data_IF_007502702438
#
_entry.id   IF_007502702438
#
_cell.length_a   1.000
_cell.length_b   1.000
_cell.length_c   1.000
_cell.angle_alpha   90.00
_cell.angle_beta   90.00
_cell.angle_gamma   90.00
#
_symmetry.space_group_name_H-M   'P 1'
#
loop_
_entity.id
_entity.type
_entity.pdbx_description
1 polymer ?
#
# COMPACT_ATOMS: atom_id res chain seq x y z
N UNK A 1 -40.28 28.47 38.17
CA UNK A 1 -39.88 28.63 36.75
C UNK A 1 -38.29 28.76 37.06
N UNK A 2 -37.54 28.61 37.90
CA UNK A 2 -35.48 29.05 38.02
C UNK A 2 -34.84 28.15 37.16
N UNK A 3 -35.48 26.90 36.87
CA UNK A 3 -34.66 25.60 36.38
C UNK A 3 -34.65 25.54 35.00
N UNK A 4 -35.35 26.43 34.45
CA UNK A 4 -35.38 26.76 32.69
C UNK A 4 -33.71 27.13 31.83
N UNK A 5 -33.61 28.16 32.93
CA UNK A 5 -33.03 29.05 32.22
C UNK A 5 -31.24 28.61 32.52
N UNK A 6 -31.04 27.97 33.46
CA UNK A 6 -29.40 27.40 33.42
C UNK A 6 -29.64 26.09 32.72
N UNK A 7 -30.61 25.35 32.38
CA UNK A 7 -29.68 24.24 31.14
C UNK A 7 -29.46 25.38 29.98
N UNK A 8 -30.08 26.24 29.72
CA UNK A 8 -29.68 26.82 28.40
C UNK A 8 -28.11 27.61 28.52
N UNK A 9 -27.94 28.33 29.41
CA UNK A 9 -26.44 28.70 29.88
C UNK A 9 -25.63 27.97 29.73
N UNK A 10 -26.13 26.51 30.58
CA UNK A 10 -24.50 25.18 30.53
C UNK A 10 -24.33 24.55 28.71
N UNK A 11 -25.54 25.14 28.01
CA UNK A 11 -26.06 24.52 26.26
C UNK A 11 -25.12 25.16 25.75
N UNK A 12 -25.32 26.87 26.09
CA UNK A 12 -24.23 27.41 25.27
C UNK A 12 -23.03 27.66 25.70
N UNK A 13 -22.27 27.02 26.85
CA UNK A 13 -20.88 27.25 26.98
C UNK A 13 -20.45 26.13 26.18
N UNK A 14 -20.69 24.95 26.04
CA UNK A 14 -19.90 23.95 26.00
C UNK A 14 -19.91 23.96 24.17
N UNK A 15 -20.38 25.05 23.69
CA UNK A 15 -20.21 25.15 22.08
C UNK A 15 -18.60 26.26 22.63
N UNK A 16 -18.59 26.87 22.80
CA UNK A 16 -17.23 27.60 23.31
C UNK A 16 -16.28 26.61 24.29
N UNK A 17 -16.21 25.44 23.78
CA UNK A 17 -14.81 24.69 24.34
C UNK A 17 -14.36 24.38 22.56
N UNK A 18 -13.23 24.89 22.24
CA UNK A 18 -12.59 24.46 20.29
C UNK A 18 -12.30 22.86 20.76
N UNK A 19 -13.21 22.04 19.83
CA UNK A 19 -12.74 20.94 20.02
C UNK A 19 -11.86 20.80 19.01
N UNK A 20 -10.44 20.25 19.26
CA UNK A 20 -9.61 20.63 18.65
C UNK A 20 -9.21 20.11 17.17
N UNK A 21 -9.30 21.41 16.26
CA UNK A 21 -9.49 20.54 14.91
C UNK A 21 -8.40 19.84 14.59
N UNK A 22 -8.08 18.58 14.59
CA UNK A 22 -7.17 17.90 13.57
C UNK A 22 -7.40 18.31 12.48
N UNK A 23 -6.44 19.19 11.84
CA UNK A 23 -6.33 19.09 10.74
C UNK A 23 -6.41 17.86 10.19
N UNK A 24 -6.75 16.64 9.37
CA UNK A 24 -6.48 16.31 8.31
C UNK A 24 -6.23 16.99 7.13
N UNK A 25 -5.11 16.98 6.82
CA UNK A 25 -4.55 17.21 5.32
C UNK A 25 -5.45 16.72 4.43
N UNK A 26 -6.70 16.90 4.04
CA UNK A 26 -7.49 16.52 2.96
C UNK A 26 -6.50 17.63 1.97
N UNK A 27 -5.65 16.79 1.01
CA UNK A 27 -4.99 17.55 -0.02
C UNK A 27 -6.76 16.67 -1.37
N UNK A 28 -7.07 17.12 -1.31
CA UNK A 28 -8.34 16.86 -2.55
C UNK A 28 -7.61 18.06 -4.01
N UNK A 29 -8.34 17.90 -5.36
CA UNK A 29 -7.63 17.98 -6.41
C UNK A 29 -8.22 17.33 -7.46
N UNK A 30 -8.02 17.33 -8.85
CA UNK A 30 -7.64 16.43 -10.08
C UNK A 30 -7.02 15.59 -9.86
N UNK A 31 -5.99 15.81 -9.34
CA UNK A 31 -4.43 15.18 -9.21
C UNK A 31 -4.16 15.26 -8.05
N UNK A 32 -3.24 14.02 -8.01
CA UNK A 32 -2.70 13.81 -6.75
C UNK A 32 -1.53 12.90 -7.19
N UNK A 33 0.25 13.89 -6.70
CA UNK A 33 1.37 12.49 -7.36
C UNK A 33 2.48 13.00 -5.94
N UNK A 34 2.61 11.47 -5.27
CA UNK A 34 3.35 11.23 -4.68
C UNK A 34 4.53 10.56 -5.53
N UNK A 35 6.07 11.69 -5.32
CA UNK A 35 7.08 11.18 -6.22
C UNK A 35 8.04 10.21 -5.99
N UNK A 36 8.72 9.69 -6.38
CA UNK A 36 9.57 8.44 -6.45
C UNK A 36 10.01 8.59 -5.22
N UNK A 37 10.96 9.76 -5.30
CA UNK A 37 11.96 10.43 -4.43
C UNK A 37 11.53 10.85 -3.05
N UNK A 38 9.92 10.85 -2.99
CA UNK A 38 9.28 11.09 -1.20
C UNK A 38 9.14 9.95 -0.73
N UNK A 39 9.26 10.18 0.59
CA UNK A 39 8.49 9.24 1.57
C UNK A 39 8.19 9.54 2.10
N UNK A 40 6.95 8.91 2.76
CA UNK A 40 5.69 9.14 3.52
C UNK A 40 6.17 8.30 4.80
N UNK A 41 6.39 9.06 6.06
CA UNK A 41 7.07 8.50 7.09
C UNK A 41 5.92 7.77 8.63
N UNK A 42 4.72 8.00 8.26
CA UNK A 42 4.29 7.47 8.53
C UNK A 42 2.46 7.05 7.90
N UNK A 43 1.16 6.94 8.85
CA UNK A 43 0.34 6.62 7.89
C UNK A 43 -0.24 7.61 7.08
N UNK A 44 -0.76 7.37 5.58
CA UNK A 44 -0.64 8.38 4.39
C UNK A 44 -2.06 8.27 4.17
N UNK A 45 -3.07 9.21 4.34
CA UNK A 45 -4.51 9.49 3.83
C UNK A 45 -4.59 10.44 2.71
N UNK A 46 -5.16 10.28 1.53
CA UNK A 46 -4.99 10.87 -0.03
C UNK A 46 -6.45 10.55 -0.80
N UNK A 47 -7.05 11.76 -1.06
CA UNK A 47 -8.49 11.19 -2.15
C UNK A 47 -8.22 12.69 -3.06
N UNK A 48 -8.61 11.96 -4.34
CA UNK A 48 -8.15 12.54 -5.85
C UNK A 48 -9.09 12.22 -6.74
N UNK A 49 -9.05 13.13 -7.93
CA UNK A 49 -9.77 12.20 -9.42
C UNK A 49 -9.16 11.40 -9.60
N UNK A 50 -7.39 12.12 -9.66
CA UNK A 50 -6.42 10.86 -9.82
C UNK A 50 -5.15 10.34 -9.29
N UNK A 51 -4.89 9.41 -7.99
CA UNK A 51 -3.75 9.55 -7.51
C UNK A 51 -2.80 8.80 -8.02
N UNK A 52 -1.56 9.32 -8.08
CA UNK A 52 -0.50 8.45 -7.85
C UNK A 52 0.57 8.47 -6.63
N UNK A 53 1.00 7.63 -6.49
CA UNK A 53 1.61 6.85 -5.09
C UNK A 53 3.18 6.23 -5.79
N UNK A 54 4.26 7.25 -6.23
CA UNK A 54 4.57 6.42 -6.90
C UNK A 54 6.30 6.38 -5.82
N UNK A 55 6.18 7.20 -4.59
CA UNK A 55 6.96 7.21 -3.49
C UNK A 55 6.65 6.32 -2.30
N UNK A 56 7.64 6.04 -1.47
CA UNK A 56 7.45 5.15 0.00
C UNK A 56 6.37 5.44 0.64
N UNK A 57 6.02 4.34 1.21
CA UNK A 57 4.44 5.00 2.65
C UNK A 57 5.12 3.85 3.61
N UNK A 58 5.96 4.54 4.65
CA UNK A 58 6.63 3.57 5.79
C UNK A 58 5.38 3.81 7.02
N UNK A 59 4.48 3.44 6.57
CA UNK A 59 3.21 3.34 7.46
C UNK A 59 1.57 2.31 6.76
N UNK A 60 0.72 2.78 7.22
CA UNK A 60 -0.68 2.80 6.13
C UNK A 60 -0.84 3.32 5.06
N UNK A 61 -1.67 2.96 4.00
CA UNK A 61 -2.15 3.74 2.67
C UNK A 61 -3.75 3.61 3.17
N UNK A 62 -4.15 4.79 2.88
CA UNK A 62 -5.69 5.04 2.14
C UNK A 62 -5.68 5.87 1.40
N UNK A 63 -6.13 5.16 0.16
CA UNK A 63 -6.50 6.42 -1.15
C UNK A 63 -7.42 6.12 -1.74
N UNK A 64 -8.28 6.99 -2.45
CA UNK A 64 -9.58 6.98 -2.93
C UNK A 64 -9.87 8.09 -3.95
N UNK A 65 -10.10 7.65 -5.18
CA UNK A 65 -10.22 8.35 -6.20
C UNK A 65 -11.17 7.93 -7.44
N UNK A 66 -11.24 8.42 -8.81
CA UNK A 66 -11.35 7.76 -9.89
C UNK A 66 -10.53 7.33 -10.54
N UNK A 67 -9.39 7.26 -10.39
CA UNK A 67 -7.43 6.32 -10.69
C UNK A 67 -7.04 6.55 -9.78
N UNK A 68 -6.23 5.48 -9.43
CA UNK A 68 -5.61 5.13 -8.33
C UNK A 68 -4.22 3.87 -8.85
N UNK A 69 -3.03 4.61 -8.93
CA UNK A 69 -1.87 4.06 -8.66
C UNK A 69 -1.22 3.94 -7.64
N UNK A 70 -0.83 2.62 -7.08
CA UNK A 70 0.20 2.48 -6.34
C UNK A 70 1.50 1.50 -6.93
N UNK A 71 2.60 2.22 -6.60
CA UNK A 71 3.87 1.92 -7.72
C UNK A 71 4.90 2.34 -6.73
N UNK A 72 4.99 2.51 -5.60
CA UNK A 72 5.89 3.30 -4.07
C UNK A 72 5.40 1.50 -3.53
N UNK A 73 6.10 1.78 -2.51
CA UNK A 73 6.40 0.00 -1.58
C UNK A 73 5.50 0.95 -0.10
N UNK A 74 4.19 0.05 0.38
CA UNK A 74 4.04 0.41 1.30
C UNK A 74 4.42 -0.40 2.52
N UNK A 75 4.81 -0.18 4.01
CA UNK A 75 5.07 -1.02 5.16
C UNK A 75 3.98 -1.71 5.83
N UNK A 76 2.85 -0.53 5.76
CA UNK A 76 1.51 -1.42 6.61
C UNK A 76 0.52 -1.92 5.51
N UNK A 77 -0.58 -2.13 5.74
CA UNK A 77 -1.74 -1.87 5.31
C UNK A 77 -1.94 -0.89 4.03
N UNK A 78 -3.09 -1.60 2.99
CA UNK A 78 -3.24 -0.49 1.78
C UNK A 78 -4.70 -0.90 1.95
N UNK A 79 -5.61 0.34 2.29
CA UNK A 79 -7.10 0.27 1.63
C UNK A 79 -6.95 1.39 0.72
N UNK A 80 -7.34 0.86 -0.64
CA UNK A 80 -7.84 1.71 -1.80
C UNK A 80 -9.22 1.51 -2.42
N UNK A 81 -9.66 2.56 -2.93
CA UNK A 81 -10.93 2.58 -3.75
C UNK A 81 -10.81 3.70 -5.10
N UNK A 82 -11.47 2.99 -5.98
CA UNK A 82 -11.44 3.63 -7.08
C UNK A 82 -12.42 3.48 -8.37
N UNK A 83 -12.27 4.06 -9.83
CA UNK A 83 -13.08 3.22 -10.55
C UNK A 83 -12.10 2.18 -11.46
N UNK A 84 -10.83 3.00 -11.35
CA UNK A 84 -9.77 1.94 -11.58
C UNK A 84 -8.39 2.06 -10.64
N UNK A 85 -8.05 0.56 -10.15
CA UNK A 85 -7.01 0.56 -9.56
C UNK A 85 -5.90 -0.21 -9.72
N UNK A 86 -4.71 0.23 -9.19
CA UNK A 86 -3.52 -0.69 -9.59
C UNK A 86 -2.12 -0.50 -8.94
N UNK A 87 -2.16 -1.58 -8.57
CA UNK A 87 -1.40 -1.68 -7.13
C UNK A 87 -0.18 -2.71 -7.92
N UNK A 88 0.76 -2.13 -7.62
CA UNK A 88 2.02 -2.37 -8.73
C UNK A 88 3.65 -2.43 -7.81
N UNK A 89 3.25 -2.07 -7.01
CA UNK A 89 4.54 -2.40 -5.81
C UNK A 89 3.89 -3.46 -4.65
N UNK A 90 4.93 -3.70 -3.55
CA UNK A 90 4.80 -4.53 -2.53
C UNK A 90 4.32 -3.47 -1.65
N UNK A 91 2.59 -4.68 -0.86
CA UNK A 91 2.45 -4.37 0.29
C UNK A 91 2.78 -5.18 1.39
N UNK A 92 3.14 -4.71 2.29
CA UNK A 92 4.05 -5.56 3.35
C UNK A 92 2.43 -5.96 4.65
N UNK A 93 1.75 -5.35 4.77
CA UNK A 93 0.32 -5.70 5.47
C UNK A 93 -0.71 -6.31 4.58
N UNK A 94 -1.59 -6.41 5.23
CA UNK A 94 -3.26 -6.41 4.31
C UNK A 94 -3.10 -5.36 2.71
N UNK A 95 -3.94 -6.24 1.76
CA UNK A 95 -4.12 -5.40 0.99
C UNK A 95 -5.86 -5.43 0.84
N UNK A 96 -6.65 -4.44 0.64
CA UNK A 96 -8.18 -3.76 0.55
C UNK A 96 -8.43 -3.06 -0.37
N UNK A 97 -9.08 -4.01 -1.71
CA UNK A 97 -8.91 -3.02 -3.09
C UNK A 97 -10.44 -2.90 -3.25
N UNK A 98 -11.22 -1.89 -3.97
CA UNK A 98 -12.86 -1.47 -4.40
C UNK A 98 -11.99 -1.03 -5.72
N UNK A 99 -12.49 -1.61 -7.07
CA UNK A 99 -13.00 -0.85 -7.96
C UNK A 99 -13.78 -1.87 -9.32
N UNK A 100 -14.13 -0.80 -10.36
CA UNK A 100 -14.62 -1.13 -11.17
C UNK A 100 -13.43 -1.88 -11.69
N UNK A 101 -12.55 -2.29 -12.04
CA UNK A 101 -11.13 -2.46 -12.66
C UNK A 101 -9.73 -2.39 -11.62
N UNK A 102 -9.70 -3.61 -11.14
CA UNK A 102 -8.16 -3.83 -10.38
C UNK A 102 -7.57 -4.88 -10.81
N UNK A 103 -6.06 -3.98 -11.10
CA UNK A 103 -4.55 -4.74 -10.98
C UNK A 103 -3.88 -5.00 -10.28
N UNK A 104 -3.08 -5.90 -9.94
CA UNK A 104 -2.57 -6.53 -8.54
C UNK A 104 -1.46 -7.00 -9.33
N UNK A 105 -0.46 -6.62 -9.61
CA UNK A 105 0.65 -7.16 -9.97
C UNK A 105 2.37 -7.27 -8.82
N UNK A 106 2.17 -7.22 -7.50
CA UNK A 106 3.04 -7.04 -6.52
C UNK A 106 2.88 -7.73 -5.51
N UNK A 107 3.98 -7.87 -4.38
CA UNK A 107 3.89 -9.07 -3.58
C UNK A 107 2.78 -8.04 -2.36
N UNK A 108 2.11 -8.93 -2.09
CA UNK A 108 1.13 -8.96 -0.73
C UNK A 108 1.77 -9.78 0.62
N UNK A 109 1.83 -9.18 1.67
CA UNK A 109 2.64 -10.26 2.75
C UNK A 109 1.11 -11.25 3.52
N UNK A 110 0.29 -10.08 3.61
CA UNK A 110 -0.58 -10.53 4.54
C UNK A 110 -1.95 -11.09 3.46
N UNK A 111 -3.29 -10.65 3.93
CA UNK A 111 -4.98 -11.01 3.11
C UNK A 111 -4.80 -10.02 1.70
N UNK A 112 -5.28 -10.68 0.99
CA UNK A 112 -5.85 -9.53 -0.13
C UNK A 112 -7.10 -9.96 -0.35
N UNK A 113 -8.17 -8.58 0.10
CA UNK A 113 -9.34 -8.71 -0.29
C UNK A 113 -9.85 -8.14 -0.74
N UNK A 114 -10.54 -8.04 -2.48
CA UNK A 114 -10.83 -7.42 -3.73
C UNK A 114 -12.42 -7.26 -3.95
N UNK A 115 -12.86 -6.21 -3.66
CA UNK A 115 -14.31 -6.20 -4.56
C UNK A 115 -14.10 -4.99 -6.06
N UNK A 116 -14.69 -6.08 -6.51
CA UNK A 116 -14.18 -5.29 -8.21
C UNK A 116 -15.12 -6.15 -9.28
N UNK A 117 -15.40 -5.18 -10.48
CA UNK A 117 -16.09 -5.75 -11.40
C UNK A 117 -15.52 -6.70 -12.53
N UNK A 118 -13.78 -6.11 -12.85
CA UNK A 118 -12.80 -7.05 -13.27
C UNK A 118 -11.39 -7.07 -12.27
N UNK A 119 -11.21 -8.23 -12.29
CA UNK A 119 -9.57 -8.31 -11.43
C UNK A 119 -8.79 -9.19 -11.84
N UNK A 120 -7.59 -8.26 -11.92
CA UNK A 120 -6.62 -9.18 -12.18
C UNK A 120 -5.54 -9.42 -11.27
N UNK A 121 -4.95 -10.26 -11.06
CA UNK A 121 -3.73 -10.89 -10.15
C UNK A 121 -2.98 -11.52 -10.67
N UNK A 122 -1.67 -10.73 -11.65
CA UNK A 122 -1.37 -10.85 -12.50
C UNK A 122 -0.48 -11.95 -12.18
N UNK A 123 0.63 -13.05 -13.21
CA UNK A 123 2.10 -13.69 -12.61
C UNK A 123 3.09 -12.68 -12.04
N UNK A 124 3.77 -13.06 -10.81
CA UNK A 124 4.64 -11.92 -10.16
C UNK A 124 4.75 -11.64 -8.70
N UNK A 125 2.82 -11.65 -8.72
CA UNK A 125 2.20 -11.53 -7.42
C UNK A 125 2.70 -12.31 -6.09
N UNK A 126 2.63 -12.38 -5.43
CA UNK A 126 2.36 -13.53 -4.39
C UNK A 126 1.47 -13.03 -3.19
N UNK A 127 0.48 -14.06 -2.36
CA UNK A 127 -0.57 -13.41 -1.51
C UNK A 127 0.21 -14.40 -0.64
N UNK A 128 0.39 -13.43 0.68
CA UNK A 128 1.47 -14.49 1.85
C UNK A 128 0.11 -15.20 2.46
N UNK A 129 -0.93 -14.58 2.62
CA UNK A 129 -2.31 -15.66 3.66
C UNK A 129 -3.18 -15.81 2.54
N UNK A 130 -4.30 -15.22 3.10
CA UNK A 130 -5.83 -15.43 2.39
C UNK A 130 -5.93 -14.44 0.87
N UNK A 131 -6.61 -15.30 0.24
CA UNK A 131 -7.28 -14.39 -0.80
C UNK A 131 -8.41 -14.27 -1.16
N UNK A 132 -9.51 -13.08 -0.96
CA UNK A 132 -11.12 -13.28 -0.61
C UNK A 132 -11.15 -12.04 -2.33
N UNK A 133 -12.28 -12.74 -3.00
CA UNK A 133 -12.63 -11.78 -4.46
C UNK A 133 -13.90 -11.98 -4.52
N UNK A 134 -15.07 -10.99 -4.71
CA UNK A 134 -16.07 -10.38 -5.31
C UNK A 134 -16.02 -9.62 -5.91
N UNK A 135 -17.42 -10.12 -6.99
CA UNK A 135 -17.76 -8.67 -8.13
C UNK A 135 -18.14 -9.85 -9.92
N UNK A 136 -17.19 -9.04 -10.79
CA UNK A 136 -17.92 -9.70 -12.13
C UNK A 136 -17.22 -11.11 -12.45
N UNK A 137 -15.52 -11.02 -12.29
CA UNK A 137 -14.95 -11.50 -13.19
C UNK A 137 -13.18 -11.64 -12.60
N UNK A 138 -12.77 -12.94 -12.53
CA UNK A 138 -11.24 -12.69 -12.03
C UNK A 138 -10.60 -13.99 -12.52
N UNK A 139 -9.24 -13.39 -13.03
CA UNK A 139 -7.88 -13.61 -13.66
C UNK A 139 -6.98 -13.45 -12.06
N UNK A 140 -6.53 -15.04 -12.13
CA UNK A 140 -5.91 -15.76 -10.94
C UNK A 140 -4.47 -15.55 -11.71
N UNK A 141 -3.57 -15.24 -11.89
CA UNK A 141 -2.05 -15.64 -12.24
C UNK A 141 -0.81 -15.62 -10.90
N UNK A 142 -1.42 -15.03 -9.97
CA UNK A 142 -0.29 -14.90 -9.24
C UNK A 142 -0.32 -15.95 -7.77
N UNK A 143 0.54 -16.29 -7.22
CA UNK A 143 0.42 -17.17 -6.31
C UNK A 143 -0.14 -16.72 -4.66
N UNK A 144 -0.88 -18.15 -4.01
CA UNK A 144 -1.73 -17.93 -3.03
C UNK A 144 -0.88 -18.86 -2.08
N UNK A 145 -0.64 -18.24 -0.82
CA UNK A 145 0.51 -19.35 0.19
C UNK A 145 -0.89 -19.55 1.01
N UNK A 146 -2.32 -19.04 1.04
CA UNK A 146 -3.23 -19.80 2.10
C UNK A 146 -4.67 -20.25 1.10
N UNK A 147 -6.12 -19.52 2.17
CA UNK A 147 -7.15 -20.35 1.48
C UNK A 147 -7.45 -19.38 0.39
N UNK A 148 -8.71 -19.36 -1.03
CA UNK A 148 -8.85 -18.87 -1.95
C UNK A 148 -10.49 -18.78 -1.57
N UNK A 149 -11.02 -17.60 -1.31
CA UNK A 149 -12.21 -17.80 -1.46
C UNK A 149 -13.09 -16.33 -2.67
N UNK A 150 -13.89 -17.27 -3.36
CA UNK A 150 -14.42 -16.17 -4.41
C UNK A 150 -15.79 -16.22 -4.34
N UNK A 151 -16.26 -14.98 -5.08
CA UNK A 151 -17.73 -15.02 -5.56
C UNK A 151 -17.90 -13.77 -6.79
N UNK A 152 -17.43 -14.52 -7.83
CA UNK A 152 -17.56 -13.79 -8.86
C UNK A 152 -18.53 -14.37 -10.02
N UNK A 153 -19.05 -14.48 -11.33
CA UNK A 153 -19.90 -14.37 -11.93
C UNK A 153 -19.23 -15.28 -13.11
N UNK A 154 -17.49 -15.19 -13.52
CA UNK A 154 -16.21 -15.94 -14.11
C UNK A 154 -15.01 -15.86 -13.48
N UNK A 155 -14.40 -17.16 -13.42
CA UNK A 155 -13.36 -17.39 -12.74
C UNK A 155 -12.32 -17.90 -13.68
N UNK A 156 -11.41 -17.93 -13.95
CA UNK A 156 -10.02 -18.19 -14.14
C UNK A 156 -9.01 -17.99 -13.22
N UNK A 157 -8.84 -19.56 -12.92
CA UNK A 157 -6.92 -19.50 -11.85
C UNK A 157 -6.21 -20.08 -12.97
N UNK A 158 -5.05 -20.10 -12.48
CA UNK A 158 -3.96 -20.69 -13.74
C UNK A 158 -2.41 -20.27 -12.72
N UNK A 159 -2.82 -20.61 -11.35
CA UNK A 159 -1.67 -20.15 -10.02
C UNK A 159 -1.34 -21.65 -9.00
N UNK A 160 -0.28 -21.41 -8.22
CA UNK A 160 -0.15 -22.15 -7.54
C UNK A 160 -1.32 -21.60 -6.23
N UNK A 161 -1.54 -22.50 -5.03
CA UNK A 161 -2.36 -22.16 -4.37
C UNK A 161 -2.36 -23.46 -3.24
N UNK A 162 -1.68 -23.35 -2.39
CA UNK A 162 -1.14 -24.08 -0.75
C UNK A 162 -2.41 -24.22 -0.01
N UNK A 163 -3.57 -23.69 0.24
CA UNK A 163 -4.71 -24.00 0.99
C UNK A 163 -5.74 -24.37 -0.11
N UNK A 164 -7.10 -24.48 0.64
CA UNK A 164 -8.13 -24.88 0.08
C UNK A 164 -8.87 -23.41 -0.97
N UNK A 165 -9.71 -24.08 -2.08
CA UNK A 165 -10.55 -22.85 -3.21
C UNK A 165 -11.47 -23.18 -2.86
N UNK A 166 -12.48 -22.00 -2.31
CA UNK A 166 -14.50 -21.80 -2.16
C UNK A 166 -14.16 -20.92 -3.31
N UNK A 167 -15.15 -21.37 -4.83
CA UNK A 167 -15.64 -21.01 -5.16
C UNK A 167 -17.58 -20.52 -5.51
N UNK A 168 -18.04 -19.69 -4.82
CA UNK A 168 -19.43 -19.59 -4.76
C UNK A 168 -20.47 -18.81 -5.50
N UNK A 169 -21.51 -19.12 -6.18
CA UNK A 169 -22.69 -18.91 -7.61
C UNK A 169 -21.72 -17.87 -8.60
N UNK A 170 -20.62 -18.69 -9.38
CA UNK A 170 -20.15 -18.47 -10.17
C UNK A 170 -21.06 -19.68 -11.64
N UNK A 171 -20.94 -18.39 -12.73
CA UNK A 171 -21.57 -19.25 -13.86
C UNK A 171 -20.95 -19.71 -14.64
N UNK A 172 -19.30 -19.66 -14.91
CA UNK A 172 -18.33 -20.37 -15.26
C UNK A 172 -17.21 -20.74 -14.37
N UNK A 173 -16.74 -21.47 -14.00
CA UNK A 173 -14.88 -21.67 -13.52
C UNK A 173 -13.92 -22.48 -14.69
N UNK A 174 -12.54 -22.14 -14.88
CA UNK A 174 -11.74 -22.65 -15.39
C UNK A 174 -10.40 -22.53 -14.68
N UNK A 175 -9.58 -23.89 -14.60
CA UNK A 175 -8.74 -24.25 -13.71
C UNK A 175 -7.68 -24.66 -14.87
N UNK A 176 -6.92 -23.65 -14.93
CA UNK A 176 -5.75 -23.64 -16.10
C UNK A 176 -4.53 -24.62 -15.83
N UNK A 177 -3.97 -25.11 -16.75
CA UNK A 177 -3.03 -26.31 -17.06
C UNK A 177 -1.87 -26.37 -16.01
N UNK A 178 -1.04 -24.94 -15.66
CA UNK A 178 -0.39 -24.72 -14.51
C UNK A 178 -0.99 -24.53 -13.04
N UNK A 179 -2.01 -24.42 -12.82
CA UNK A 179 -2.77 -24.77 -11.79
C UNK A 179 -2.27 -25.85 -10.93
N UNK A 180 -1.76 -25.72 -9.71
CA UNK A 180 -1.59 -26.59 -8.06
C UNK A 180 -2.38 -26.14 -7.00
N UNK A 181 -3.54 -26.58 -7.19
CA UNK A 181 -4.19 -26.74 -5.42
C UNK A 181 -4.18 -27.83 -4.64
N UNK A 182 -3.12 -27.34 -3.41
CA UNK A 182 -2.91 -27.93 -2.44
C UNK A 182 -3.96 -28.50 -1.66
N UNK A 183 -4.96 -28.04 -1.71
CA UNK A 183 -6.35 -28.23 -0.49
C UNK A 183 -7.04 -28.81 -1.52
N UNK A 184 -8.47 -29.00 -1.00
CA UNK A 184 -9.68 -28.88 -1.56
C UNK A 184 -10.32 -28.16 -2.67
N UNK A 185 -11.39 -28.33 -3.93
CA UNK A 185 -11.49 -27.23 -4.27
C UNK A 185 -13.41 -27.52 -4.87
N UNK A 186 -13.66 -26.91 -3.43
CA UNK A 186 -15.50 -26.55 -3.21
C UNK A 186 -15.71 -25.70 -4.35
N UNK A 187 -17.11 -25.71 -4.83
CA UNK A 187 -17.53 -24.84 -5.70
C UNK A 187 -19.59 -24.67 -5.75
N UNK A 188 -19.67 -24.20 -6.19
CA UNK A 188 -21.50 -23.73 -6.44
C UNK A 188 -21.67 -22.68 -7.57
N UNK A 189 -22.74 -23.05 -8.27
CA UNK A 189 -23.15 -22.51 -8.80
C UNK A 189 -24.46 -23.13 -9.69
N UNK A 190 -24.83 -22.89 -11.26
CA UNK A 190 -25.76 -23.61 -11.83
C UNK A 190 -26.43 -25.15 -11.59
N UNK A 191 -25.30 -25.44 -11.89
CA UNK A 191 -25.21 -26.64 -11.95
C UNK A 191 -23.42 -27.31 -12.18
N UNK A 192 -22.84 -28.41 -11.97
CA UNK A 192 -21.75 -28.99 -11.83
C UNK A 192 -21.18 -29.04 -13.24
N UNK A 193 -21.56 -28.73 -14.45
CA UNK A 193 -20.51 -28.63 -15.83
C UNK A 193 -20.46 -27.39 -15.64
N UNK A 194 -20.41 -26.03 -14.93
CA UNK A 194 -19.73 -25.14 -15.02
C UNK A 194 -18.24 -24.66 -14.58
N UNK A 195 -17.98 -25.77 -14.34
CA UNK A 195 -16.35 -26.35 -14.00
C UNK A 195 -15.85 -26.85 -15.02
N UNK A 196 -14.40 -26.14 -15.70
CA UNK A 196 -13.59 -26.91 -16.44
C UNK A 196 -12.44 -27.08 -15.92
N UNK A 197 -11.64 -27.99 -16.11
CA UNK A 197 -10.08 -28.24 -15.32
C UNK A 197 -9.41 -29.00 -16.53
N UNK A 198 -8.47 -27.68 -17.18
CA UNK A 198 -7.63 -28.15 -17.85
C UNK A 198 -6.40 -29.17 -17.89
N UNK A 199 -6.09 -29.90 -18.90
CA UNK A 199 -4.97 -30.82 -18.97
C UNK A 199 -3.96 -30.81 -18.43
N UNK A 200 -3.17 -31.05 -17.32
CA UNK A 200 -2.20 -30.41 -16.87
C UNK A 200 -2.42 -30.19 -15.37
N UNK A 201 -3.57 -29.26 -14.91
CA UNK A 201 -3.94 -28.88 -13.80
C UNK A 201 -3.99 -29.95 -12.72
N UNK A 202 -3.54 -29.41 -11.84
CA UNK A 202 -3.46 -30.80 -10.37
C UNK A 202 -4.24 -30.05 -8.96
N UNK A 203 -5.57 -30.44 -8.38
CA UNK A 203 -6.22 -30.67 -7.39
C UNK A 203 -6.00 -32.00 -6.82
N UNK A 204 -5.00 -31.29 -5.80
CA UNK A 204 -4.49 -33.04 -4.46
C UNK A 204 -5.96 -33.08 -3.45
N UNK A 205 -6.70 -32.50 -2.88
CA UNK A 205 -7.57 -32.32 -2.61
C UNK A 205 -8.94 -32.85 -3.11
N UNK A 206 -9.88 -33.51 -2.37
CA UNK A 206 -11.37 -33.44 -3.44
C UNK A 206 -11.75 -32.46 -4.11
N UNK A 207 -12.24 -32.37 -5.09
CA UNK A 207 -13.57 -31.48 -6.17
C UNK A 207 -14.59 -31.63 -5.45
N UNK A 208 -15.51 -30.60 -4.82
CA UNK A 208 -16.92 -31.04 -4.37
C UNK A 208 -17.80 -29.94 -5.01
N UNK A 209 -18.58 -30.48 -5.47
CA UNK A 209 -19.83 -29.45 -6.22
C UNK A 209 -21.14 -29.30 -4.67
N UNK A 210 -21.15 -28.41 -4.65
CA UNK A 210 -22.32 -28.28 -3.78
C UNK A 210 -23.57 -26.81 -4.22
N UNK A 211 -24.72 -27.72 -4.29
CA UNK A 211 -26.34 -27.00 -4.66
C UNK A 211 -26.16 -25.63 -4.05
N UNK A 212 -26.42 -24.70 -4.42
CA UNK A 212 -26.35 -23.38 -4.23
C UNK A 212 -28.00 -23.11 -3.74
N UNK A 213 -28.48 -22.77 -2.55
CA UNK A 213 -29.38 -21.94 -2.08
C UNK A 213 -29.04 -20.35 -2.46
N UNK A 214 -29.79 -19.86 -3.30
CA UNK A 214 -29.67 -18.58 -3.79
C UNK A 214 -28.60 -17.85 -2.64
N UNK A 215 -27.60 -17.27 -3.30
CA UNK A 215 -26.86 -16.33 -2.06
C UNK A 215 -27.71 -15.38 -1.43
N UNK A 216 -28.11 -15.65 -0.14
CA UNK A 216 -29.02 -14.89 0.53
C UNK A 216 -28.58 -13.54 0.63
N UNK A 217 -28.73 -12.13 0.77
CA UNK A 217 -28.74 -10.53 0.64
C UNK A 217 -27.45 -10.48 1.92
N UNK A 218 -27.86 -11.69 3.26
CA UNK A 218 -27.53 -11.40 4.22
C UNK A 218 -25.45 -11.53 4.26
N UNK A 219 -25.49 -12.37 3.72
CA UNK A 219 -24.03 -12.93 3.39
C UNK A 219 -23.12 -11.67 2.43
N UNK A 220 -23.43 -11.29 1.70
CA UNK A 220 -22.86 -10.02 0.94
C UNK A 220 -22.90 -9.14 2.30
N UNK A 221 -23.74 -8.48 2.79
CA UNK A 221 -23.71 -7.32 3.73
C UNK A 221 -22.83 -7.93 5.20
N UNK A 222 -22.37 -9.28 5.28
CA UNK A 222 -21.48 -9.21 6.34
C UNK A 222 -19.82 -9.47 5.75
N UNK A 223 -19.59 -9.40 4.55
CA UNK A 223 -18.83 -9.85 3.97
C UNK A 223 -17.95 -7.90 3.87
N UNK A 224 -19.20 -7.00 3.31
CA UNK A 224 -18.96 -5.78 3.09
C UNK A 224 -18.53 -4.72 4.65
N UNK A 225 -19.59 -5.40 5.37
CA UNK A 225 -19.54 -4.91 6.96
C UNK A 225 -18.10 -5.34 7.41
N UNK A 226 -17.34 -6.78 7.00
CA UNK A 226 -15.97 -7.40 7.35
C UNK A 226 -15.15 -6.46 6.48
N UNK A 227 -15.60 -6.07 5.68
CA UNK A 227 -14.51 -5.49 4.46
C UNK A 227 -14.24 -3.72 5.29
N UNK A 228 -15.26 -3.41 5.49
CA UNK A 228 -15.50 -1.69 6.06
C UNK A 228 -15.43 -1.81 7.61
N UNK A 229 -16.19 -2.51 8.51
CA UNK A 229 -16.11 -2.40 9.59
C UNK A 229 -15.17 -2.41 11.12
N UNK A 230 -14.52 -3.31 10.93
CA UNK A 230 -14.11 -3.31 12.31
C UNK A 230 -12.23 -3.06 11.81
N UNK A 231 -11.75 -2.50 10.70
CA UNK A 231 -10.17 -2.37 10.45
C UNK A 231 -10.49 -0.94 10.29
N UNK A 232 -11.16 -0.39 9.81
CA UNK A 232 -11.69 1.66 10.04
C UNK A 232 -11.75 2.43 11.19
N UNK A 233 -12.45 0.93 12.05
CA UNK A 233 -13.39 1.22 13.56
C UNK A 233 -11.62 1.28 14.12
N UNK A 234 -10.74 0.55 13.98
CA UNK A 234 -10.03 0.02 15.09
C UNK A 234 -9.04 0.96 14.27
N UNK A 235 -8.48 1.56 13.61
CA UNK A 235 -7.69 2.37 13.32
C UNK A 235 -8.32 3.67 13.58
N UNK A 236 -9.48 4.01 13.54
CA UNK A 236 -10.14 5.75 13.93
C UNK A 236 -9.68 5.45 15.40
N UNK A 237 -10.01 4.55 16.34
CA UNK A 237 -9.77 4.32 17.57
C UNK A 237 -8.29 4.90 17.82
N UNK A 238 -7.45 4.19 17.10
CA UNK A 238 -6.03 4.40 17.12
C UNK A 238 -5.46 5.69 16.99
N UNK A 239 -5.80 6.44 15.98
CA UNK A 239 -6.12 7.75 15.80
C UNK A 239 -6.43 8.55 17.35
N UNK A 240 -7.70 8.02 17.89
CA UNK A 240 -7.89 8.90 19.37
C UNK A 240 -6.72 9.15 20.31
N UNK A 241 -6.10 7.57 20.13
CA UNK A 241 -5.30 6.93 21.40
C UNK A 241 -3.86 7.86 21.31
N UNK A 242 -3.96 7.87 19.82
CA UNK A 242 -2.11 8.84 19.62
C UNK A 242 -2.06 10.05 20.39
N UNK A 243 -2.86 10.91 21.04
CA UNK A 243 -2.75 12.07 21.24
C UNK A 243 -2.36 12.12 22.79
N UNK A 244 -2.17 10.77 23.56
CA UNK A 244 -2.54 10.46 25.05
C UNK A 244 -0.46 10.29 24.98
N UNK A 245 0.37 10.76 24.39
CA UNK A 245 1.88 11.21 24.05
C UNK A 245 2.33 12.29 24.37
N UNK A 246 1.42 13.33 25.14
CA UNK A 246 2.35 14.54 25.37
C UNK A 246 3.06 14.79 26.43
N UNK A 247 4.16 14.83 27.06
CA UNK A 247 4.80 16.10 27.28
C UNK A 247 5.43 15.10 28.57
N UNK A 248 6.32 14.80 28.88
CA UNK A 248 7.20 14.83 29.77
C UNK A 248 8.97 15.34 29.98
N UNK A 249 8.85 15.76 29.13
CA UNK A 249 10.54 16.16 29.70
C UNK A 249 10.30 17.94 29.32
N UNK A 250 10.65 18.14 30.46
CA UNK A 250 10.88 19.85 30.70
C UNK A 250 12.19 19.46 30.75
N UNK A 251 12.83 20.74 30.19
CA UNK A 251 14.18 21.36 30.66
C UNK A 251 14.13 22.41 31.25
N UNK A 252 13.95 22.61 33.08
CA UNK A 252 13.93 23.81 33.81
C UNK A 252 14.86 23.58 34.59
N UNK A 253 15.91 25.08 35.05
CA UNK A 253 16.68 25.47 35.31
C UNK A 253 16.74 25.52 37.29
N UNK A 254 17.74 25.29 37.72
CA UNK A 254 18.49 26.28 38.83
C UNK A 254 19.38 25.40 39.67
N UNK A 255 20.80 25.80 39.86
CA UNK A 255 21.46 25.78 40.78
C UNK A 255 22.44 27.25 41.04
N UNK A 256 22.32 28.00 42.39
CA UNK A 256 22.87 28.89 42.51
C UNK A 256 24.55 28.97 42.72
N UNK A 257 25.39 29.91 41.81
CA UNK A 257 25.85 30.07 42.51
C UNK A 257 27.37 29.73 43.30
N UNK A 258 28.36 29.83 42.82
CA UNK A 258 29.98 30.17 43.79
C UNK A 258 31.06 30.69 43.00
N UNK A 259 31.16 32.18 43.24
CA UNK A 259 32.26 33.13 42.96
C UNK A 259 33.58 31.64 42.73
N UNK A 260 34.70 32.63 41.79
CA UNK A 260 36.13 33.07 42.04
C UNK A 260 36.68 33.50 40.77
N UNK A 261 36.94 34.47 40.89
CA UNK A 261 38.55 34.84 39.99
C UNK A 261 39.27 34.16 39.34
N UNK A 262 39.50 34.54 37.93
CA UNK A 262 40.63 35.40 37.24
C UNK A 262 40.61 35.85 36.42
N UNK A 263 41.35 36.43 35.63
CA UNK A 263 41.65 37.40 34.55
C UNK A 263 41.60 36.51 33.21
N UNK A 264 41.35 36.80 32.26
CA UNK A 264 42.13 37.02 30.80
C UNK A 264 41.51 37.72 29.88
N UNK A 265 41.75 39.12 29.47
CA UNK A 265 41.31 39.61 28.10
C UNK A 265 41.54 38.46 26.86
N UNK A 266 40.56 38.81 26.22
CA UNK A 266 40.65 39.38 24.86
C UNK A 266 39.74 39.27 23.67
N UNK A 267 39.38 40.12 22.71
CA UNK A 267 37.96 40.79 21.84
C UNK A 267 37.95 39.96 20.75
N UNK A 268 36.71 40.29 20.80
CA UNK A 268 36.47 39.74 18.94
C UNK A 268 36.96 40.57 17.75
N UNK A 269 37.19 39.87 16.84
CA UNK A 269 37.17 40.53 15.24
C UNK A 269 36.42 39.70 14.55
N UNK A 270 35.41 40.26 13.76
CA UNK A 270 34.95 39.76 12.49
C UNK A 270 35.57 40.46 11.06
N UNK A 271 36.00 39.81 10.24
CA UNK A 271 35.77 40.05 8.79
C UNK A 271 36.04 39.90 7.70
N UNK A 272 36.17 39.90 6.50
CA UNK A 272 36.31 38.22 5.23
C UNK A 272 36.94 39.35 4.56
N UNK A 273 37.28 38.77 3.14
CA UNK A 273 37.70 39.09 2.01
C UNK A 273 38.87 38.71 1.68
N UNK A 274 39.73 37.83 0.65
CA UNK A 274 40.17 38.47 -0.89
C UNK A 274 40.02 37.87 -1.69
N UNK A 275 39.46 38.09 -2.96
CA UNK A 275 39.78 37.25 -4.24
C UNK A 275 41.15 38.16 -4.77
N UNK A 276 41.90 37.28 -5.24
CA UNK A 276 43.12 37.97 -6.56
C UNK A 276 44.00 37.12 -7.46
N UNK A 277 42.81 36.82 -8.45
CA UNK A 277 43.82 35.92 -10.00
C UNK A 277 45.76 36.09 -9.82
N UNK A 278 46.07 35.29 -10.18
CA UNK A 278 47.26 35.54 -10.61
C UNK A 278 47.42 34.33 -11.93
N UNK A 279 47.90 34.97 -13.08
CA UNK A 279 48.34 33.86 -14.94
C UNK A 279 49.83 33.38 -15.05
N UNK A 280 49.80 32.63 -15.70
CA UNK A 280 50.70 32.27 -16.44
C UNK A 280 52.43 32.43 -16.05
N UNK A 281 53.41 31.51 -16.86
CA UNK A 281 54.28 31.05 -17.47
C UNK A 281 55.06 29.85 -17.28
N UNK A 282 55.35 28.55 -17.90
CA UNK A 282 55.68 28.70 -19.33
C UNK A 282 56.78 27.50 -19.45
N UNK A 283 56.95 26.61 -20.59
CA UNK A 283 57.79 25.86 -20.77
C UNK A 283 58.02 24.36 -21.21
N UNK A 284 57.53 24.55 -23.23
CA UNK A 284 57.93 23.22 -24.01
C UNK A 284 59.71 22.90 -24.05
N UNK A 285 59.70 21.88 -24.23
CA UNK A 285 61.16 21.28 -25.41
C UNK A 285 60.08 19.68 -26.02
N UNK A 286 60.16 19.23 -26.85
CA UNK A 286 60.51 18.11 -27.60
C UNK A 286 61.90 17.85 -27.53
N UNK A 287 61.72 16.52 -28.16
CA UNK A 287 62.55 15.62 -29.53
C UNK A 287 63.16 14.33 -29.28
N UNK A 288 62.39 13.79 -30.33
CA UNK A 288 63.11 12.51 -31.08
C UNK A 288 62.66 11.29 -30.43
N UNK A 289 62.56 10.26 -31.28
CA UNK A 289 62.57 10.28 -33.02
C UNK A 289 62.41 8.75 -33.22
N UNK A 290 62.00 8.42 -34.43
CA UNK A 290 61.43 7.14 -35.00
C UNK A 290 62.49 6.11 -34.84
N UNK A 291 62.70 4.67 -35.69
CA UNK A 291 62.01 4.15 -36.23
C UNK A 291 62.27 2.18 -36.05
N UNK A 292 61.21 1.67 -36.84
CA UNK A 292 61.85 -0.01 -37.47
C UNK A 292 61.45 -1.25 -36.77
N UNK A 293 61.11 -1.93 -37.66
CA UNK A 293 60.88 -3.63 -37.53
C UNK A 293 60.56 -4.64 -37.03
N UNK A 294 59.31 -5.25 -37.26
CA UNK A 294 58.89 -5.89 -38.20
C UNK A 294 57.63 -6.75 -37.77
N UNK A 295 56.25 -7.15 -38.56
CA UNK A 295 56.50 -8.61 -39.45
C UNK A 295 56.02 -10.07 -39.01
N UNK A 296 54.57 -9.73 -39.85
CA UNK A 296 54.39 -11.40 -39.34
C UNK A 296 52.56 -11.59 -39.49
N UNK A 297 52.58 -11.74 -40.98
CA UNK A 297 51.12 -12.63 -40.95
C UNK A 297 51.17 -14.32 -41.08
N UNK A 298 50.57 -14.75 -40.86
CA UNK A 298 49.42 -16.09 -41.59
C UNK A 298 48.91 -16.93 -40.60
N UNK A 299 47.81 -17.32 -40.87
CA UNK A 299 47.41 -18.73 -41.01
C UNK A 299 47.37 -19.76 -40.01
N UNK A 300 45.46 -19.79 -39.60
CA UNK A 300 44.77 -20.69 -38.75
C UNK A 300 43.48 -20.44 -39.03
#
# INVERSE_FOLDING_TARGET
>A
MKLRNTLCASLLLAVLFPVGAFAATIKGGETYSLKQSEVIKDNFYVGAGEVSIAGDVDGDLIAGGGSVTVSGSTSGDVLVGGGDVAILDDVRGDLRVAGGNVLVTSNVAGDLVVLGGNVRILSGSTIGKDLVVLGGRLLLNGNVKGDVTVGVGEVEIDSRIDGDVYIKNSDKITIGASSVISGNLTYSGKDASILNISDGASVMGETVFKESKIFQRKEAKNILLAFLGLFVFLKLLALLGANCDSGAHHPFLLHHDRFLSRHHNASCVYNPHNSFLYLLRSGVRRLGAQNHHEGGRYHG
#
